data_IF_365824470709
#
_entry.id   IF_365824470709
#
_cell.length_a   1.000
_cell.length_b   1.000
_cell.length_c   1.000
_cell.angle_alpha   90.00
_cell.angle_beta   90.00
_cell.angle_gamma   90.00
#
_symmetry.space_group_name_H-M   'P 1'
#
loop_
_entity.id
_entity.type
_entity.pdbx_description
1 polymer ?
#
# COMPACT_ATOMS: atom_id res chain seq x y z
N UNK A 1 11.64 16.06 9.10
CA UNK A 1 10.14 15.76 9.36
C UNK A 1 9.26 14.75 7.99
N UNK A 2 8.44 13.91 8.57
CA UNK A 2 8.11 13.14 7.88
C UNK A 2 7.02 14.15 6.63
N UNK A 3 6.83 14.21 5.42
CA UNK A 3 5.40 14.75 4.71
C UNK A 3 4.73 13.95 4.20
N UNK A 4 3.81 13.53 4.87
CA UNK A 4 2.43 12.68 4.59
C UNK A 4 2.02 13.13 3.36
N UNK A 5 1.72 12.22 2.64
CA UNK A 5 0.80 12.45 1.31
C UNK A 5 1.85 12.71 0.31
N UNK A 6 3.29 13.19 0.03
CA UNK A 6 4.60 13.32 -0.45
C UNK A 6 4.86 12.25 -1.03
N UNK A 7 6.42 11.91 -1.67
CA UNK A 7 6.83 11.07 -2.06
C UNK A 7 6.16 10.31 -3.26
N UNK A 8 6.55 8.95 -3.25
CA UNK A 8 6.60 8.00 -4.58
C UNK A 8 5.38 7.62 -4.25
N UNK A 9 4.40 7.48 -5.37
CA UNK A 9 2.73 6.77 -5.24
C UNK A 9 2.74 5.96 -6.35
N UNK A 10 1.65 5.25 -7.08
CA UNK A 10 2.02 4.43 -7.91
C UNK A 10 3.08 3.76 -9.07
N UNK A 11 3.45 3.27 -8.96
CA UNK A 11 4.49 2.54 -9.72
C UNK A 11 4.15 1.90 -10.69
N UNK A 12 4.89 1.71 -12.17
CA UNK A 12 4.92 0.78 -13.18
C UNK A 12 6.21 0.10 -13.01
N UNK A 13 6.35 -1.20 -13.47
CA UNK A 13 7.11 -1.92 -14.03
C UNK A 13 7.23 -2.36 -15.66
N UNK A 14 8.24 -2.09 -16.18
CA UNK A 14 8.25 -2.58 -17.54
C UNK A 14 9.71 -3.39 -17.86
N UNK A 15 9.40 -4.32 -18.74
CA UNK A 15 10.84 -5.07 -19.31
C UNK A 15 10.76 -5.15 -20.81
N UNK A 16 12.03 -4.25 -21.55
CA UNK A 16 12.47 -3.97 -22.36
C UNK A 16 13.65 -3.88 -22.59
N UNK A 17 14.36 -4.87 -24.12
CA UNK A 17 15.64 -5.25 -24.10
C UNK A 17 16.43 -5.25 -23.26
N UNK A 18 15.94 -6.58 -22.13
CA UNK A 18 16.96 -7.09 -21.47
C UNK A 18 17.63 -6.06 -20.00
N UNK A 19 16.65 -4.98 -19.80
CA UNK A 19 16.24 -4.05 -18.93
C UNK A 19 15.10 -4.03 -18.61
N UNK A 20 14.84 -3.74 -17.35
CA UNK A 20 13.76 -3.75 -15.98
C UNK A 20 13.70 -2.06 -15.82
N UNK A 21 12.57 -1.19 -15.68
CA UNK A 21 12.64 -0.30 -15.80
C UNK A 21 10.86 0.09 -15.00
N UNK A 22 11.44 0.60 -14.11
CA UNK A 22 10.15 1.07 -12.87
C UNK A 22 10.06 2.61 -12.62
N UNK A 23 9.30 2.74 -13.33
CA UNK A 23 8.76 4.09 -13.43
C UNK A 23 7.32 4.59 -12.63
N UNK A 24 7.67 5.70 -11.69
CA UNK A 24 6.85 6.55 -11.06
C UNK A 24 6.99 8.06 -10.45
N UNK A 25 5.96 8.02 -9.99
CA UNK A 25 5.22 9.53 -9.67
C UNK A 25 5.95 9.93 -8.33
N UNK A 26 6.73 11.31 -8.45
CA UNK A 26 6.55 12.56 -7.34
C UNK A 26 5.89 13.20 -7.44
N UNK A 27 4.13 13.50 -7.24
CA UNK A 27 3.45 13.95 -7.46
C UNK A 27 3.22 15.70 -7.60
N UNK A 28 5.04 16.05 -6.50
CA UNK A 28 5.15 17.35 -6.60
C UNK A 28 6.39 17.71 -6.83
N UNK A 29 6.97 16.39 -7.46
CA UNK A 29 7.92 17.08 -8.06
C UNK A 29 8.16 16.63 -9.84
N UNK A 30 7.44 15.77 -9.94
CA UNK A 30 7.47 14.90 -11.57
C UNK A 30 7.73 13.51 -11.86
N UNK A 31 7.97 12.67 -12.83
CA UNK A 31 8.10 11.32 -12.75
C UNK A 31 9.95 11.13 -13.21
N UNK A 32 10.00 9.97 -12.40
CA UNK A 32 11.30 9.36 -11.91
C UNK A 32 11.25 7.69 -12.70
N UNK A 33 12.55 7.29 -13.28
CA UNK A 33 12.59 6.16 -13.69
C UNK A 33 13.80 5.75 -13.19
N UNK A 34 13.85 4.32 -12.48
CA UNK A 34 15.11 3.97 -12.36
C UNK A 34 14.86 2.41 -13.52
N UNK A 35 16.27 1.97 -13.23
CA UNK A 35 16.56 0.63 -14.01
C UNK A 35 17.30 -0.31 -13.28
N UNK A 36 17.10 -1.43 -14.17
CA UNK A 36 18.48 -2.41 -13.81
C UNK A 36 18.23 -3.78 -14.34
N UNK A 37 19.30 -4.40 -14.80
CA UNK A 37 19.11 -5.72 -15.62
C UNK A 37 18.99 -6.78 -14.81
N UNK A 38 18.69 -7.18 -13.80
CA UNK A 38 18.72 -7.90 -12.54
C UNK A 38 17.61 -7.25 -11.21
N UNK A 39 16.04 -7.97 -11.62
CA UNK A 39 15.48 -6.84 -11.02
C UNK A 39 15.76 -7.39 -9.43
N UNK A 40 16.42 -8.60 -9.06
CA UNK A 40 16.84 -8.80 -7.38
C UNK A 40 18.00 -8.55 -6.84
N UNK A 41 19.00 -7.54 -7.95
CA UNK A 41 20.06 -6.61 -7.80
C UNK A 41 19.86 -5.74 -7.55
N UNK A 42 21.54 -4.26 -7.60
CA UNK A 42 21.26 -3.70 -7.44
C UNK A 42 20.04 -2.34 -8.40
N UNK A 43 19.51 -1.44 -8.64
CA UNK A 43 18.83 -0.54 -9.09
C UNK A 43 19.84 1.08 -9.21
N UNK A 44 19.73 1.42 -10.41
CA UNK A 44 20.19 2.96 -10.79
C UNK A 44 19.71 3.82 -9.60
N UNK A 45 20.35 5.09 -9.68
CA UNK A 45 19.98 6.29 -8.87
C UNK A 45 18.25 6.59 -10.14
N UNK A 46 17.44 7.44 -9.26
CA UNK A 46 16.51 7.37 -10.29
C UNK A 46 16.69 8.72 -10.78
N UNK A 47 16.19 8.90 -12.09
CA UNK A 47 16.35 9.94 -12.98
C UNK A 47 14.66 10.67 -12.95
N UNK A 48 14.68 12.19 -12.90
CA UNK A 48 13.24 13.04 -13.00
C UNK A 48 13.14 13.07 -14.80
N UNK A 49 12.36 11.98 -15.48
CA UNK A 49 12.33 12.17 -16.77
C UNK A 49 11.14 12.78 -17.26
N UNK A 50 10.48 13.22 -16.21
CA UNK A 50 9.05 14.76 -15.77
C UNK A 50 9.40 15.25 -15.27
N UNK A 51 10.00 16.62 -15.60
CA UNK A 51 9.59 17.66 -14.49
C UNK A 51 7.88 18.64 -14.36
N UNK A 52 7.58 18.56 -13.34
CA UNK A 52 6.66 19.41 -12.53
C UNK A 52 5.26 18.22 -12.41
N UNK A 53 4.82 19.32 -11.45
CA UNK A 53 3.90 18.54 -10.42
C UNK A 53 2.24 17.93 -11.34
N UNK A 54 2.01 16.99 -10.48
CA UNK A 54 0.72 16.81 -10.97
C UNK A 54 0.18 15.22 -11.83
N UNK A 55 1.13 15.03 -12.69
CA UNK A 55 1.21 13.68 -13.14
C UNK A 55 1.65 12.46 -12.27
N UNK A 56 0.32 11.58 -12.67
CA UNK A 56 0.17 10.01 -11.48
C UNK A 56 0.24 9.34 -12.61
N UNK A 57 0.41 8.07 -11.70
CA UNK A 57 0.68 6.71 -11.98
C UNK A 57 1.06 6.40 -13.46
N UNK A 58 2.62 6.53 -13.95
CA UNK A 58 2.88 6.97 -15.14
C UNK A 58 3.12 5.30 -15.53
N UNK A 59 3.04 4.97 -17.23
CA UNK A 59 3.24 3.73 -17.34
C UNK A 59 4.35 4.07 -19.13
N UNK A 60 5.47 3.74 -18.76
CA UNK A 60 6.15 3.28 -20.37
C UNK A 60 5.99 2.48 -21.15
N UNK A 61 5.95 2.74 -22.59
CA UNK A 61 5.41 1.92 -23.11
C UNK A 61 6.98 1.99 -24.44
N UNK A 62 7.26 1.04 -25.33
CA UNK A 62 7.96 0.64 -26.02
C UNK A 62 7.29 0.33 -26.94
N UNK A 63 7.18 0.71 -28.34
CA UNK A 63 6.70 0.22 -29.86
C UNK A 63 7.19 -0.69 -30.45
N UNK A 64 6.87 -1.42 -31.43
CA UNK A 64 7.72 -2.09 -32.36
C UNK A 64 8.96 -1.39 -33.42
N UNK A 65 8.11 -0.43 -33.69
CA UNK A 65 8.54 0.55 -34.69
C UNK A 65 9.55 1.54 -33.99
N UNK A 66 10.51 1.31 -32.84
CA UNK A 66 11.21 1.88 -32.27
C UNK A 66 11.00 3.17 -31.57
N UNK A 67 9.74 3.70 -31.85
CA UNK A 67 8.99 4.80 -30.64
C UNK A 67 8.57 4.60 -29.41
N UNK A 68 9.12 5.34 -28.66
CA UNK A 68 8.64 4.73 -26.48
C UNK A 68 7.61 6.42 -26.55
N UNK A 69 7.16 5.97 -25.65
CA UNK A 69 5.79 6.80 -25.34
C UNK A 69 5.29 6.94 -23.54
N UNK A 70 5.13 7.76 -23.18
CA UNK A 70 4.87 7.77 -21.45
C UNK A 70 3.21 7.95 -21.70
N UNK A 71 2.43 7.09 -20.66
CA UNK A 71 1.03 6.94 -20.35
C UNK A 71 1.34 7.65 -18.81
N UNK A 72 0.13 8.61 -18.76
CA UNK A 72 -0.04 9.19 -17.10
C UNK A 72 -1.79 9.77 -16.55
N UNK A 73 -1.90 9.27 -15.74
CA UNK A 73 -3.01 10.07 -15.37
C UNK A 73 -2.23 11.71 -14.65
N UNK A 74 -3.39 12.28 -14.03
CA UNK A 74 -3.48 13.63 -13.38
C UNK A 74 -4.34 13.37 -11.95
N UNK A 75 -3.63 14.38 -10.66
CA UNK A 75 -3.89 14.46 -9.64
C UNK A 75 -4.20 15.83 -9.26
N UNK A 76 -6.08 15.66 -9.14
CA UNK A 76 -6.54 17.20 -8.80
C UNK A 76 -5.57 17.92 -7.23
N UNK A 77 -5.65 16.91 -6.76
CA UNK A 77 -4.72 17.92 -5.50
C UNK A 77 -3.59 18.34 -5.58
N UNK A 78 -2.77 18.27 -7.15
CA UNK A 78 -1.46 19.00 -7.58
C UNK A 78 -2.22 20.32 -8.33
N UNK A 79 -3.12 20.02 -9.27
CA UNK A 79 -3.04 20.33 -10.81
C UNK A 79 -4.52 21.40 -10.64
N UNK A 80 -5.13 20.81 -9.84
CA UNK A 80 -6.97 20.95 -9.83
C UNK A 80 -7.88 20.88 -10.43
N UNK A 81 -7.24 19.64 -11.18
CA UNK A 81 -8.39 18.77 -11.84
C UNK A 81 -7.60 17.31 -12.18
N UNK A 82 -8.75 16.58 -12.24
CA UNK A 82 -8.60 14.71 -12.46
C UNK A 82 -9.36 14.30 -13.60
N UNK A 83 -9.31 13.14 -13.56
CA UNK A 83 -10.04 11.89 -14.77
C UNK A 83 -9.57 12.33 -16.20
N UNK A 84 -8.84 12.85 -16.19
CA UNK A 84 -7.73 13.37 -18.18
C UNK A 84 -6.49 12.62 -17.75
N UNK A 85 -6.19 11.81 -18.78
CA UNK A 85 -4.85 10.85 -19.29
C UNK A 85 -4.34 11.83 -20.45
N UNK A 86 -3.34 11.50 -20.44
CA UNK A 86 -1.64 11.82 -21.14
C UNK A 86 -1.38 11.12 -21.71
N UNK A 87 -0.81 11.17 -23.10
CA UNK A 87 0.26 10.71 -23.91
C UNK A 87 1.08 11.35 -24.31
N UNK A 88 2.82 11.22 -23.75
CA UNK A 88 3.77 12.12 -24.51
C UNK A 88 4.87 11.15 -25.05
N UNK A 89 5.72 11.70 -26.08
CA UNK A 89 6.82 10.52 -26.68
C UNK A 89 7.65 10.51 -25.77
N UNK A 90 8.31 9.05 -25.49
CA UNK A 90 9.28 9.43 -24.54
C UNK A 90 10.45 8.97 -25.61
N UNK A 91 11.99 9.10 -24.73
CA UNK A 91 13.46 8.75 -25.45
C UNK A 91 13.15 7.15 -25.42
N UNK A 92 13.69 6.44 -26.27
CA UNK A 92 14.08 5.28 -26.28
C UNK A 92 14.74 4.78 -25.51
N UNK A 93 15.44 4.87 -24.61
CA UNK A 93 16.41 5.14 -23.51
C UNK A 93 15.93 4.99 -22.30
N UNK A 94 14.04 5.21 -22.45
CA UNK A 94 13.82 5.47 -21.05
C UNK A 94 13.69 6.64 -20.30
N UNK A 95 14.66 7.84 -20.65
CA UNK A 95 15.92 8.68 -19.89
C UNK A 95 15.15 10.11 -20.17
N UNK A 96 13.90 10.22 -20.71
CA UNK A 96 13.56 11.39 -20.71
C UNK A 96 12.46 11.88 -21.49
N UNK A 97 11.72 12.28 -21.61
CA UNK A 97 10.14 12.97 -22.40
C UNK A 97 10.66 13.60 -23.74
N UNK A 98 9.78 14.17 -24.32
CA UNK A 98 9.78 15.08 -25.72
C UNK A 98 8.98 15.46 -26.19
N UNK A 99 8.83 16.43 -26.92
CA UNK A 99 7.75 16.98 -27.89
C UNK A 99 6.24 17.17 -26.87
N UNK A 100 5.15 17.53 -27.29
CA UNK A 100 3.69 17.66 -27.05
C UNK A 100 3.02 16.63 -25.87
N UNK A 101 2.80 17.45 -24.88
CA UNK A 101 1.54 16.20 -23.92
C UNK A 101 0.29 16.47 -24.41
N UNK A 102 -0.16 15.28 -24.96
CA UNK A 102 -1.21 15.17 -25.96
C UNK A 102 -2.55 14.72 -24.36
N UNK A 103 -3.50 15.23 -24.33
CA UNK A 103 -4.58 14.79 -23.77
C UNK A 103 -5.36 13.98 -24.44
N UNK A 104 -5.14 12.81 -24.35
CA UNK A 104 -5.81 11.36 -25.33
C UNK A 104 -7.47 11.26 -24.80
N UNK A 105 -7.42 10.91 -23.71
CA UNK A 105 -8.79 11.11 -22.72
C UNK A 105 -9.25 12.04 -21.81
N UNK A 106 -11.05 12.29 -21.70
CA UNK A 106 -11.03 12.85 -20.74
C UNK A 106 -12.64 12.37 -19.76
N UNK A 107 -11.83 11.81 -18.85
CA UNK A 107 -13.17 10.64 -18.05
C UNK A 107 -14.55 11.93 -17.80
N UNK A 108 -14.38 13.29 -17.27
CA UNK A 108 -15.35 14.01 -17.08
C UNK A 108 -16.24 14.26 -18.11
N UNK A 109 -15.69 14.94 -19.55
CA UNK A 109 -16.81 13.91 -20.47
C UNK A 109 -17.63 12.75 -21.31
N UNK A 110 -16.91 11.90 -20.41
CA UNK A 110 -17.19 10.68 -20.93
C UNK A 110 -17.63 9.29 -19.75
N UNK A 111 -18.36 10.11 -19.39
CA UNK A 111 -18.91 9.43 -17.66
C UNK A 111 -17.73 8.28 -16.88
N UNK A 112 -16.53 8.60 -17.12
CA UNK A 112 -14.91 7.98 -16.55
C UNK A 112 -14.70 8.72 -15.35
N UNK A 113 -15.34 9.27 -14.50
CA UNK A 113 -15.25 9.88 -13.55
C UNK A 113 -14.14 9.11 -12.43
N UNK A 114 -12.87 9.82 -12.48
CA UNK A 114 -11.96 8.92 -11.88
C UNK A 114 -10.65 7.85 -12.61
N UNK A 115 -11.16 8.57 -13.75
CA UNK A 115 -10.35 7.47 -14.45
C UNK A 115 -8.63 7.94 -13.95
N UNK A 116 -7.96 6.88 -13.80
CA UNK A 116 -6.58 6.81 -13.61
C UNK A 116 -6.10 5.41 -14.33
N UNK A 117 -4.43 5.72 -13.58
CA UNK A 117 -3.84 4.13 -13.43
C UNK A 117 -3.75 3.78 -14.66
N UNK A 118 -3.32 4.44 -16.07
CA UNK A 118 -3.46 4.09 -17.15
C UNK A 118 -1.84 3.17 -17.58
N UNK A 119 -2.37 1.88 -17.95
CA UNK A 119 -1.22 1.31 -18.71
C UNK A 119 -1.27 0.57 -20.25
N UNK A 120 -0.36 1.30 -21.02
CA UNK A 120 -0.32 1.16 -22.57
C UNK A 120 0.16 -0.16 -22.93
N UNK A 121 -0.53 -0.65 -24.11
CA UNK A 121 -0.52 -1.79 -24.31
C UNK A 121 -0.42 -1.56 -26.60
N UNK A 122 0.08 -2.75 -27.15
CA UNK A 122 -0.27 -2.92 -28.31
C UNK A 122 -0.89 -4.04 -28.51
N UNK A 123 -2.04 -4.67 -29.02
CA UNK A 123 -2.06 -5.99 -30.16
C UNK A 123 -2.90 -5.55 -31.57
N UNK A 124 -2.72 -6.58 -32.58
CA UNK A 124 -3.28 -6.85 -33.43
C UNK A 124 -3.34 -4.92 -34.26
N UNK A 125 -2.43 -4.47 -34.10
CA UNK A 125 -2.05 -3.18 -34.27
C UNK A 125 -3.11 -2.08 -34.15
N UNK A 126 -3.32 -2.18 -32.92
CA UNK A 126 -4.11 -1.37 -32.02
C UNK A 126 -3.47 -1.02 -30.46
N UNK A 127 -3.24 0.52 -30.47
CA UNK A 127 -2.75 0.58 -28.82
C UNK A 127 -4.07 0.44 -28.21
N UNK A 128 -3.94 -0.10 -27.35
CA UNK A 128 -4.92 -0.05 -26.05
C UNK A 128 -4.20 0.98 -24.61
N UNK A 129 -5.03 1.50 -24.05
CA UNK A 129 -4.90 1.95 -22.57
C UNK A 129 -6.18 1.58 -21.89
N UNK A 130 -5.41 0.56 -20.61
CA UNK A 130 -5.47 -0.01 -19.45
C UNK A 130 -6.06 1.11 -18.36
N UNK A 131 -7.40 1.75 -18.00
CA UNK A 131 -7.38 2.35 -17.22
C UNK A 131 -8.84 2.62 -16.35
N UNK A 132 -8.44 1.90 -15.08
CA UNK A 132 -9.60 2.18 -13.94
C UNK A 132 -10.27 3.16 -14.19
N UNK A 133 -11.63 3.18 -13.82
CA UNK A 133 -12.38 4.37 -13.13
C UNK A 133 -13.75 4.01 -12.15
N UNK A 134 -14.48 5.21 -12.01
CA UNK A 134 -15.17 5.54 -10.30
C UNK A 134 -14.62 5.07 -9.31
N UNK A 135 -13.52 5.09 -9.20
CA UNK A 135 -12.92 4.97 -7.81
C UNK A 135 -12.89 4.03 -7.00
N UNK A 136 -11.71 3.02 -6.01
CA UNK A 136 -11.37 2.17 -5.85
C UNK A 136 -12.37 1.14 -5.43
N UNK A 137 -13.43 1.66 -4.95
CA UNK A 137 -14.18 0.83 -3.98
C UNK A 137 -15.64 0.81 -4.85
N UNK A 138 -16.01 1.53 -5.77
CA UNK A 138 -17.17 1.67 -6.61
C UNK A 138 -17.07 0.96 -8.19
N UNK A 139 -15.78 1.32 -8.29
CA UNK A 139 -15.69 1.73 -10.09
C UNK A 139 -14.92 0.03 -10.61
N UNK A 140 -14.53 0.29 -11.69
CA UNK A 140 -14.66 -0.51 -13.00
C UNK A 140 -13.65 -0.25 -13.49
N UNK A 141 -13.02 -1.31 -14.57
CA UNK A 141 -12.59 -1.18 -15.62
C UNK A 141 -12.53 -1.29 -17.13
N UNK A 142 -12.22 0.40 -17.08
CA UNK A 142 -12.31 0.64 -18.93
C UNK A 142 -11.12 0.49 -19.95
N UNK A 143 -11.50 0.43 -21.02
CA UNK A 143 -10.10 -0.07 -21.89
C UNK A 143 -9.97 1.18 -22.77
N UNK A 144 -9.05 1.72 -22.87
CA UNK A 144 -9.48 2.43 -24.57
C UNK A 144 -8.23 1.88 -25.55
N UNK A 145 -8.90 2.28 -26.95
CA UNK A 145 -8.13 1.20 -28.23
C UNK A 145 -8.45 2.67 -29.20
N UNK A 146 -7.16 2.10 -29.72
CA UNK A 146 -6.79 3.47 -31.18
C UNK A 146 -5.63 2.95 -32.10
N UNK A 147 -5.74 3.41 -33.40
CA UNK A 147 -4.82 2.80 -34.22
C UNK A 147 -3.69 4.28 -33.78
N UNK A 148 -3.61 4.75 -33.54
CA UNK A 148 -2.66 5.89 -33.10
C UNK A 148 -2.20 5.79 -31.65
N UNK A 149 -1.28 5.89 -31.66
CA UNK A 149 -0.94 6.00 -29.57
C UNK A 149 -1.55 7.68 -28.84
N UNK A 150 -2.05 7.94 -30.13
CA UNK A 150 -1.85 9.90 -29.44
C UNK A 150 -4.10 9.94 -29.90
N UNK A 151 -3.99 8.97 -30.14
CA UNK A 151 -5.95 8.66 -30.49
C UNK A 151 -6.12 9.05 -32.00
N UNK A 152 -7.67 9.21 -32.50
CA UNK A 152 -8.56 9.28 -31.16
C UNK A 152 -9.09 8.00 -30.70
N UNK A 153 -9.16 7.91 -29.47
CA UNK A 153 -9.96 6.58 -28.70
C UNK A 153 -11.49 6.49 -28.39
N UNK A 154 -11.38 5.29 -28.72
CA UNK A 154 -12.68 4.55 -28.41
C UNK A 154 -12.38 3.72 -27.38
N UNK A 155 -13.53 3.52 -26.27
CA UNK A 155 -13.86 3.44 -25.27
C UNK A 155 -14.59 2.30 -24.86
N UNK A 156 -14.39 1.04 -23.76
CA UNK A 156 -15.20 0.23 -23.67
C UNK A 156 -15.06 -0.28 -21.83
N UNK A 157 -15.93 -0.33 -21.15
CA UNK A 157 -16.08 -0.86 -19.87
C UNK A 157 -15.94 -2.26 -19.86
N UNK A 158 -14.97 -3.15 -19.30
CA UNK A 158 -14.64 -4.88 -19.76
C UNK A 158 -14.84 -5.34 -18.55
N UNK A 159 -14.81 -4.44 -16.97
CA UNK A 159 -14.48 -5.43 -15.53
C UNK A 159 -15.31 -4.64 -14.92
N UNK A 160 -16.77 -5.32 -14.29
CA UNK A 160 -17.83 -4.29 -13.15
C UNK A 160 -17.53 -5.65 -11.91
N UNK A 161 -17.66 -4.83 -10.86
CA UNK A 161 -18.00 -6.16 -9.83
C UNK A 161 -19.01 -7.36 -10.08
N UNK A 162 -20.08 -6.19 -10.69
CA UNK A 162 -21.32 -7.16 -10.89
C UNK A 162 -22.01 -7.96 -9.53
N UNK A 163 -22.21 -9.42 -9.50
CA UNK A 163 -22.67 -10.01 -8.13
C UNK A 163 -21.31 -10.31 -7.73
N UNK A 164 -20.12 -10.35 -7.74
CA UNK A 164 -19.02 -10.92 -7.29
C UNK A 164 -18.75 -9.82 -5.80
N UNK A 165 -17.76 -10.21 -4.88
CA UNK A 165 -17.42 -9.84 -3.57
C UNK A 165 -16.52 -9.34 -3.86
N UNK A 166 -15.88 -8.96 -5.23
CA UNK A 166 -14.87 -7.95 -5.58
C UNK A 166 -15.15 -6.70 -5.95
N UNK A 167 -15.09 -5.73 -5.24
CA UNK A 167 -15.74 -4.44 -5.37
C UNK A 167 -14.41 -3.89 -6.13
N UNK A 168 -14.65 -2.36 -7.01
CA UNK A 168 -13.91 -1.28 -7.44
C UNK A 168 -12.45 -2.19 -7.92
N UNK A 169 -12.71 -2.90 -9.08
CA UNK A 169 -10.99 -3.33 -9.51
C UNK A 169 -10.38 -1.95 -10.31
N UNK A 170 -8.81 -1.98 -9.36
CA UNK A 170 -8.16 -0.98 -10.01
C UNK A 170 -6.83 -1.22 -9.84
N UNK A 171 -5.63 0.08 -10.24
CA UNK A 171 -4.50 -0.24 -10.59
C UNK A 171 -4.08 -1.71 -11.84
N UNK A 172 -5.28 -2.05 -12.65
CA UNK A 172 -4.76 -3.09 -13.13
C UNK A 172 -3.76 -3.45 -14.09
N UNK A 173 -3.13 -4.75 -14.53
CA UNK A 173 -2.36 -5.06 -15.85
C UNK A 173 -2.72 -5.78 -16.34
N UNK A 174 -2.69 -5.69 -17.57
CA UNK A 174 -2.70 -7.11 -18.57
C UNK A 174 -1.11 -7.70 -18.39
N UNK A 175 -1.02 -9.41 -18.77
CA UNK A 175 -0.01 -10.13 -18.00
C UNK A 175 -0.50 -10.82 -19.35
N UNK A 176 0.38 -11.73 -19.90
CA UNK A 176 0.45 -12.62 -20.98
C UNK A 176 1.51 -14.23 -20.57
N UNK A 177 1.08 -15.52 -20.65
CA UNK A 177 2.00 -16.60 -20.11
C UNK A 177 2.77 -16.60 -21.49
N UNK A 178 4.22 -17.74 -21.30
CA UNK A 178 4.80 -18.13 -22.32
C UNK A 178 3.97 -19.08 -22.98
N UNK A 179 2.63 -19.70 -22.67
CA UNK A 179 1.86 -20.50 -23.43
C UNK A 179 0.64 -19.62 -24.05
N UNK A 180 0.67 -18.36 -23.83
CA UNK A 180 -0.35 -17.35 -24.47
C UNK A 180 -1.34 -17.37 -23.82
N UNK A 181 -1.46 -17.84 -22.62
CA UNK A 181 -2.58 -17.16 -22.01
C UNK A 181 -2.52 -15.64 -21.53
N UNK A 182 -3.58 -15.20 -21.48
CA UNK A 182 -3.94 -13.79 -21.23
C UNK A 182 -4.83 -13.60 -19.70
N UNK A 183 -4.19 -13.26 -18.92
CA UNK A 183 -4.38 -12.98 -17.59
C UNK A 183 -4.06 -11.22 -17.04
N UNK A 184 -5.25 -10.61 -16.22
CA UNK A 184 -5.01 -9.64 -15.87
C UNK A 184 -5.22 -9.20 -13.74
N UNK A 185 -4.15 -8.95 -13.57
CA UNK A 185 -4.16 -8.57 -12.01
C UNK A 185 -4.83 -7.01 -11.76
N UNK A 186 -5.46 -7.28 -10.87
CA UNK A 186 -5.79 -6.05 -9.83
C UNK A 186 -6.21 -6.24 -8.36
N UNK A 187 -6.28 -4.53 -7.75
CA UNK A 187 -6.73 -5.10 -6.75
C UNK A 187 -8.23 -5.02 -6.46
N UNK A 188 -8.37 -5.40 -5.17
CA UNK A 188 -9.52 -4.94 -4.33
C UNK A 188 -9.29 -4.21 -3.29
N UNK A 189 -10.05 -2.96 -2.86
CA UNK A 189 -9.82 -2.21 -1.66
C UNK A 189 -10.46 -2.76 -0.75
N UNK A 190 -10.21 -3.52 0.07
CA UNK A 190 -10.89 -3.55 1.75
C UNK A 190 -11.02 -2.87 2.94
N UNK A 191 -10.87 -1.76 2.41
CA UNK A 191 -11.26 -0.84 4.12
C UNK A 191 -9.78 -0.90 4.78
N UNK A 192 -10.06 -1.25 6.43
CA UNK A 192 -8.82 -1.44 7.03
C UNK A 192 -7.92 -2.68 7.01
N UNK A 193 -8.29 -3.61 6.20
CA UNK A 193 -7.47 -4.68 5.95
C UNK A 193 -6.59 -3.99 4.09
N UNK A 194 -6.86 -3.37 3.91
CA UNK A 194 -6.16 -2.86 2.48
C UNK A 194 -6.58 -2.78 1.24
N UNK A 195 -5.57 -2.91 0.44
CA UNK A 195 -5.83 -3.57 -1.00
C UNK A 195 -5.42 -5.19 -1.10
N UNK A 196 -6.08 -5.67 -1.78
CA UNK A 196 -5.95 -7.03 -1.60
C UNK A 196 -5.76 -7.63 -3.76
N UNK A 197 -4.59 -8.11 -3.47
CA UNK A 197 -4.35 -8.55 -5.36
C UNK A 197 -5.29 -9.34 -5.67
N UNK A 198 -5.85 -9.57 -6.86
CA UNK A 198 -6.43 -10.47 -7.52
C UNK A 198 -5.93 -11.13 -8.68
N UNK A 199 -6.04 -11.61 -9.20
CA UNK A 199 -5.62 -12.11 -10.85
C UNK A 199 -6.62 -13.24 -11.45
N UNK A 200 -7.11 -12.70 -12.65
CA UNK A 200 -8.15 -12.79 -12.93
C UNK A 200 -8.21 -13.58 -14.57
N UNK A 201 -8.77 -14.26 -15.03
CA UNK A 201 -8.66 -15.14 -16.45
C UNK A 201 -8.75 -13.86 -17.13
N UNK A 202 -8.50 -13.38 -18.89
CA UNK A 202 -8.68 -12.92 -19.62
C UNK A 202 -8.68 -13.45 -20.82
N UNK A 203 -10.01 -12.79 -21.63
CA UNK A 203 -9.79 -13.24 -23.09
C UNK A 203 -10.63 -12.14 -24.13
N UNK A 204 -10.06 -12.45 -25.33
CA UNK A 204 -10.22 -11.33 -26.62
C UNK A 204 -11.54 -11.44 -27.32
N UNK A 205 -12.16 -10.70 -27.82
CA UNK A 205 -13.28 -11.16 -28.51
C UNK A 205 -13.68 -9.36 -29.61
N UNK A 206 -13.36 -9.77 -30.64
CA UNK A 206 -13.36 -8.84 -31.66
C UNK A 206 -12.98 -7.65 -31.23
N UNK A 207 -11.40 -8.45 -31.04
CA UNK A 207 -10.15 -7.05 -30.61
C UNK A 207 -10.89 -5.79 -29.00
N UNK A 208 -11.60 -6.62 -28.25
CA UNK A 208 -11.58 -6.37 -27.04
C UNK A 208 -11.57 -7.44 -25.70
N UNK A 209 -10.91 -7.03 -25.07
CA UNK A 209 -10.55 -7.84 -23.62
C UNK A 209 -12.28 -7.81 -22.99
N UNK A 210 -12.30 -9.17 -22.64
CA UNK A 210 -13.13 -9.60 -21.29
C UNK A 210 -12.33 -10.22 -20.57
N UNK A 211 -12.65 -9.25 -19.10
CA UNK A 211 -11.65 -9.71 -18.00
C UNK A 211 -12.34 -9.93 -16.94
N UNK A 212 -12.33 -11.64 -15.96
CA UNK A 212 -13.25 -12.28 -15.28
C UNK A 212 -13.96 -13.57 -16.28
N UNK A 213 -15.19 -13.33 -15.69
CA UNK A 213 -15.86 -14.25 -16.50
C UNK A 213 -17.80 -13.38 -16.51
N UNK A 214 -17.90 -13.46 -18.27
CA UNK A 214 -19.28 -12.84 -18.38
C UNK A 214 -20.50 -14.16 -17.74
N UNK A 215 -21.01 -13.62 -17.25
CA UNK A 215 -22.37 -14.91 -16.79
C UNK A 215 -23.53 -14.54 -17.60
N UNK A 216 -23.71 -13.51 -17.79
CA UNK A 216 -25.25 -13.08 -18.97
C UNK A 216 -25.31 -12.67 -20.15
N UNK A 217 -24.06 -12.49 -20.95
CA UNK A 217 -24.07 -12.15 -22.29
C UNK A 217 -23.78 -10.52 -21.97
N UNK A 218 -23.61 -10.15 -20.97
CA UNK A 218 -22.99 -8.82 -20.70
C UNK A 218 -22.00 -8.15 -21.82
N UNK A 219 -21.50 -6.91 -22.11
CA UNK A 219 -20.68 -6.24 -22.85
C UNK A 219 -19.05 -6.64 -21.70
N UNK A 220 -19.13 -7.07 -20.32
CA UNK A 220 -18.36 -6.96 -19.36
C UNK A 220 -18.21 -8.14 -18.98
N UNK A 221 -16.87 -8.38 -18.12
CA UNK A 221 -17.04 -9.69 -16.92
C UNK A 221 -16.99 -9.32 -15.75
N UNK A 222 -17.56 -10.28 -15.02
CA UNK A 222 -17.54 -10.33 -13.60
C UNK A 222 -16.12 -10.92 -12.82
N UNK A 223 -15.23 -10.04 -11.85
CA UNK A 223 -13.88 -10.85 -11.27
C UNK A 223 -14.75 -12.60 -10.51
N UNK A 224 -13.53 -13.02 -10.48
CA UNK A 224 -13.56 -14.51 -9.98
C UNK A 224 -13.06 -14.73 -8.68
N UNK A 225 -12.99 -15.52 -7.68
CA UNK A 225 -12.42 -15.50 -6.35
C UNK A 225 -11.64 -16.68 -6.46
N UNK A 226 -12.30 -17.46 -7.62
CA UNK A 226 -11.47 -19.14 -7.94
C UNK A 226 -11.41 -19.13 -9.18
N UNK A 227 -10.45 -19.85 -9.48
CA UNK A 227 -9.99 -20.16 -11.10
C UNK A 227 -8.81 -21.61 -11.07
N UNK A 228 -8.82 -21.97 -12.37
CA UNK A 228 -7.84 -22.60 -12.24
C UNK A 228 -6.36 -21.73 -12.83
N UNK A 229 -5.23 -22.39 -12.28
CA UNK A 229 -4.08 -21.52 -12.35
C UNK A 229 -3.61 -21.20 -13.72
N UNK A 230 -2.51 -20.24 -13.75
CA UNK A 230 -1.92 -19.97 -15.58
C UNK A 230 -1.05 -21.24 -15.56
N UNK A 231 -1.65 -21.42 -16.69
CA UNK A 231 -0.56 -22.33 -17.63
C UNK A 231 0.72 -21.12 -17.93
N UNK A 232 2.17 -21.67 -17.48
CA UNK A 232 2.95 -21.16 -17.11
C UNK A 232 4.53 -21.78 -18.19
N UNK A 233 3.96 -23.24 -18.79
CA UNK A 233 4.42 -24.19 -19.61
C UNK A 233 5.51 -25.06 -18.72
N UNK A 234 5.15 -25.22 -17.49
CA UNK A 234 5.54 -26.32 -16.55
C UNK A 234 4.78 -27.51 -16.14
N UNK A 235 5.45 -28.46 -16.44
CA UNK A 235 4.93 -29.72 -16.14
C UNK A 235 4.74 -29.32 -14.63
N UNK A 236 3.38 -30.56 -14.37
CA UNK A 236 3.06 -30.94 -12.99
C UNK A 236 3.96 -31.31 -11.67
N UNK A 237 5.03 -32.27 -12.41
CA UNK A 237 6.45 -32.28 -11.74
C UNK A 237 7.48 -31.61 -11.62
N UNK A 238 6.92 -30.56 -12.70
CA UNK A 238 8.76 -29.47 -12.35
C UNK A 238 8.25 -28.78 -11.43
N UNK A 239 6.28 -28.32 -11.31
CA UNK A 239 6.20 -27.68 -10.47
C UNK A 239 6.06 -28.00 -8.87
N UNK A 240 6.35 -29.67 -8.93
CA UNK A 240 6.62 -30.25 -7.41
C UNK A 240 7.30 -29.86 -7.00
N UNK A 241 8.48 -29.82 -7.76
CA UNK A 241 10.05 -29.09 -6.85
C UNK A 241 9.74 -27.91 -6.06
N UNK A 242 9.43 -27.94 -4.63
CA UNK A 242 9.42 -27.01 -3.68
C UNK A 242 10.72 -26.34 -3.69
N UNK A 243 11.58 -26.74 -3.93
CA UNK A 243 12.95 -26.29 -4.13
C UNK A 243 13.22 -24.58 -4.79
N UNK A 244 12.73 -25.36 -5.59
CA UNK A 244 12.53 -24.35 -6.92
C UNK A 244 11.41 -23.24 -7.02
N UNK A 245 10.27 -23.95 -6.62
CA UNK A 245 9.21 -23.59 -6.60
C UNK A 245 8.34 -23.56 -5.13
N UNK A 246 8.82 -22.79 -4.35
CA UNK A 246 8.45 -22.98 -3.04
C UNK A 246 6.77 -22.57 -2.42
N UNK A 247 6.38 -22.62 -1.58
CA UNK A 247 5.01 -22.66 -1.39
C UNK A 247 5.54 -21.20 -0.47
N UNK A 248 5.31 -20.24 -1.07
CA UNK A 248 5.76 -19.25 0.17
C UNK A 248 4.65 -18.48 0.91
N UNK A 249 4.33 -18.18 1.95
CA UNK A 249 3.44 -17.55 2.83
C UNK A 249 4.42 -15.68 2.93
N UNK A 250 3.77 -15.01 3.38
CA UNK A 250 4.29 -13.82 4.07
C UNK A 250 4.47 -13.95 5.29
N UNK A 251 5.82 -13.42 6.01
CA UNK A 251 5.99 -13.72 7.27
C UNK A 251 5.33 -12.63 8.21
N UNK A 252 4.79 -13.24 9.02
CA UNK A 252 4.00 -12.09 10.16
C UNK A 252 4.57 -12.26 11.14
N UNK A 253 5.24 -13.25 11.96
CA UNK A 253 5.79 -13.01 13.13
C UNK A 253 7.80 -13.41 13.15
N UNK A 254 7.88 -12.61 13.99
CA UNK A 254 9.73 -11.97 13.78
C UNK A 254 10.41 -12.29 14.90
N UNK A 255 11.22 -12.98 15.15
CA UNK A 255 12.01 -13.19 16.55
C UNK A 255 13.32 -12.39 16.60
N UNK A 256 13.34 -11.73 15.50
CA UNK A 256 14.95 -10.59 15.65
C UNK A 256 16.07 -11.18 15.58
N UNK A 257 15.75 -12.62 15.32
CA UNK A 257 17.16 -13.70 15.07
C UNK A 257 18.16 -13.17 13.51
N UNK A 258 17.92 -12.41 12.73
CA UNK A 258 18.56 -11.62 11.68
C UNK A 258 18.84 -10.99 11.74
N UNK A 259 20.18 -10.31 11.13
CA UNK A 259 20.88 -9.04 11.03
C UNK A 259 20.18 -7.82 10.38
N UNK A 260 19.17 -7.71 9.57
CA UNK A 260 18.20 -7.12 9.31
C UNK A 260 16.86 -7.69 9.69
N UNK A 261 15.88 -6.36 8.98
CA UNK A 261 14.95 -6.42 9.65
C UNK A 261 14.54 -7.54 7.90
N UNK A 262 13.67 -8.44 8.48
CA UNK A 262 12.49 -9.00 7.54
C UNK A 262 11.95 -7.97 6.35
N UNK A 263 11.30 -8.41 5.44
CA UNK A 263 10.72 -7.59 4.38
C UNK A 263 8.96 -7.39 4.49
N UNK A 264 8.64 -7.79 5.76
CA UNK A 264 7.10 -7.80 6.35
C UNK A 264 7.19 -6.09 6.83
N UNK A 265 8.46 -5.74 7.71
CA UNK A 265 8.39 -4.51 8.20
C UNK A 265 8.84 -3.16 7.11
N UNK A 266 7.90 -2.19 7.67
CA UNK A 266 8.56 -0.93 7.34
C UNK A 266 7.99 0.34 8.05
N UNK A 267 8.86 0.93 7.57
CA UNK A 267 8.82 2.09 8.43
C UNK A 267 8.08 3.19 8.06
N UNK A 268 7.28 4.27 9.00
CA UNK A 268 6.45 4.79 8.35
C UNK A 268 6.91 6.16 7.78
N UNK A 269 8.22 6.57 7.66
CA UNK A 269 9.02 7.08 6.85
C UNK A 269 10.19 7.33 6.40
N UNK A 270 10.94 8.13 5.88
CA UNK A 270 12.45 7.77 5.21
C UNK A 270 12.82 7.25 7.08
N UNK A 271 13.47 6.22 7.18
CA UNK A 271 14.44 5.60 8.02
C UNK A 271 15.85 6.21 8.74
N UNK A 272 16.56 6.24 9.42
CA UNK A 272 18.17 6.11 9.54
C UNK A 272 18.18 4.44 10.41
N UNK A 273 19.44 4.35 9.87
CA UNK A 273 19.76 3.06 10.39
C UNK A 273 20.04 3.18 11.94
N UNK A 274 20.36 4.43 12.44
CA UNK A 274 20.72 4.35 14.04
C UNK A 274 19.47 4.33 14.97
N UNK A 275 17.91 4.15 13.97
CA UNK A 275 17.01 3.91 14.88
C UNK A 275 16.17 2.58 15.60
N UNK A 276 17.42 1.21 15.26
CA UNK A 276 17.20 0.16 15.36
C UNK A 276 18.24 -0.66 15.26
N UNK A 277 18.36 -1.53 16.27
CA UNK A 277 19.80 -3.06 16.21
C UNK A 277 18.64 -4.13 16.27
N UNK A 278 19.50 -4.78 15.46
CA UNK A 278 18.40 -6.58 15.95
C UNK A 278 20.39 -6.89 16.56
N UNK A 279 19.66 -7.83 17.67
CA UNK A 279 20.66 -8.36 18.96
C UNK A 279 20.33 -9.43 19.07
N UNK A 280 21.51 -10.55 19.65
CA UNK A 280 21.59 -11.57 20.33
C UNK A 280 21.03 -11.24 21.71
N UNK A 281 20.60 -11.55 22.73
CA UNK A 281 20.26 -11.07 24.12
C UNK A 281 21.94 -10.79 24.96
N UNK A 282 22.28 -9.56 25.29
CA UNK A 282 23.07 -8.81 26.04
C UNK A 282 22.60 -8.92 27.61
N UNK A 283 21.22 -8.71 27.74
CA UNK A 283 21.06 -8.08 28.97
C UNK A 283 20.29 -9.13 29.52
N UNK A 284 20.13 -10.24 28.88
CA UNK A 284 19.09 -11.35 29.95
C UNK A 284 17.82 -11.27 29.98
N UNK A 285 17.12 -10.59 29.17
CA UNK A 285 15.73 -10.37 29.21
C UNK A 285 15.07 -10.44 27.73
N UNK A 286 15.85 -11.15 26.67
CA UNK A 286 15.16 -11.28 25.88
C UNK A 286 14.23 -12.31 25.18
N UNK A 287 13.64 -12.73 24.22
CA UNK A 287 12.92 -13.85 23.21
C UNK A 287 13.75 -15.22 24.11
N UNK A 288 13.15 -15.59 24.39
CA UNK A 288 13.57 -17.57 24.37
C UNK A 288 14.41 -17.48 24.10
N UNK A 289 14.87 -17.38 22.31
CA UNK A 289 15.63 -17.81 21.57
C UNK A 289 16.62 -16.61 21.92
N UNK A 290 17.12 -15.57 22.56
CA UNK A 290 17.88 -14.86 23.10
C UNK A 290 18.43 -13.78 21.94
N UNK A 291 16.80 -13.41 21.39
CA UNK A 291 17.43 -12.80 20.61
C UNK A 291 16.34 -11.21 20.44
N UNK A 292 16.24 -10.12 19.99
CA UNK A 292 15.78 -9.22 20.21
C UNK A 292 15.62 -7.95 19.31
N UNK A 293 14.93 -7.27 18.87
CA UNK A 293 14.57 -5.44 18.30
C UNK A 293 14.87 -4.49 19.52
N UNK A 294 16.23 -3.98 19.70
CA UNK A 294 16.06 -2.68 20.48
C UNK A 294 15.58 -1.14 19.06
N UNK A 295 15.06 -0.60 19.84
CA UNK A 295 14.54 0.61 18.76
C UNK A 295 14.80 2.01 20.01
N UNK A 296 16.01 2.73 18.81
CA UNK A 296 16.39 3.98 19.94
C UNK A 296 15.56 5.20 19.69
N UNK A 297 15.44 5.81 21.07
CA UNK A 297 13.93 7.01 20.80
C UNK A 297 14.77 8.17 20.31
N UNK A 298 13.71 8.70 19.33
CA UNK A 298 14.19 9.77 18.37
C UNK A 298 13.35 10.90 18.77
N UNK A 299 13.84 12.06 19.10
CA UNK A 299 13.63 13.18 19.72
C UNK A 299 11.97 13.52 18.82
N UNK A 300 11.04 13.29 19.50
CA UNK A 300 9.75 14.30 18.49
C UNK A 300 10.18 15.71 18.39
N UNK A 301 9.33 16.48 17.89
CA UNK A 301 9.31 17.88 18.24
C UNK A 301 7.65 17.75 19.12
N UNK A 302 7.50 18.54 20.47
CA UNK A 302 6.53 18.35 21.27
C UNK A 302 5.29 18.51 20.47
N UNK A 303 3.92 18.09 21.17
CA UNK A 303 3.07 18.04 20.40
C UNK A 303 2.66 17.58 18.90
N UNK A 304 3.52 16.66 18.45
CA UNK A 304 3.14 15.28 17.55
C UNK A 304 2.62 14.79 17.67
N UNK A 305 1.17 14.33 16.77
CA UNK A 305 0.32 13.12 16.62
C UNK A 305 1.36 11.61 16.54
N UNK A 306 1.18 10.75 17.18
CA UNK A 306 1.64 9.36 16.72
C UNK A 306 2.22 8.95 15.32
N UNK A 307 1.38 9.75 14.53
CA UNK A 307 1.28 9.33 13.09
C UNK A 307 2.43 10.14 12.90
N UNK A 308 3.15 10.98 13.46
CA UNK A 308 4.18 11.84 13.18
C UNK A 308 5.35 11.27 13.74
N UNK A 309 5.50 10.12 14.60
CA UNK A 309 6.53 10.00 15.45
C UNK A 309 7.70 9.22 14.14
N UNK A 310 9.37 9.32 14.37
CA UNK A 310 9.89 8.93 13.29
C UNK A 310 10.45 7.57 13.57
N UNK A 311 10.30 6.99 14.36
CA UNK A 311 10.31 5.55 15.09
C UNK A 311 9.05 4.67 15.16
N UNK A 312 8.62 4.68 14.21
CA UNK A 312 7.02 3.79 13.82
C UNK A 312 7.38 2.49 12.69
N UNK A 313 7.83 1.66 13.60
CA UNK A 313 8.27 0.53 12.87
C UNK A 313 6.71 -0.14 12.74
N UNK A 314 6.49 -0.63 11.15
CA UNK A 314 4.96 -1.32 11.54
C UNK A 314 4.92 -2.59 9.89
N UNK A 315 3.58 -3.42 10.02
CA UNK A 315 3.55 -4.27 9.56
C UNK A 315 2.10 -4.02 8.88
N UNK A 316 1.67 -4.11 7.73
CA UNK A 316 0.36 -4.27 7.07
C UNK A 316 -0.22 -5.44 8.15
N UNK A 317 -1.65 -5.22 8.12
CA UNK A 317 -2.83 -7.11 8.89
C UNK A 317 -2.21 -7.97 8.14
N UNK A 318 -1.99 -8.81 8.50
CA UNK A 318 -1.93 -10.33 7.87
C UNK A 318 -3.33 -10.74 7.67
N UNK A 319 -4.10 -10.51 8.12
CA UNK A 319 -5.90 -10.40 8.09
C UNK A 319 -6.55 -9.86 8.45
N UNK A 320 -7.85 -9.61 8.14
CA UNK A 320 -9.14 -9.27 8.69
C UNK A 320 -9.48 -9.58 10.38
N UNK A 321 -8.61 -10.60 11.04
CA UNK A 321 -9.30 -11.01 12.37
C UNK A 321 -7.75 -11.37 12.72
N UNK A 322 -7.09 -11.21 13.65
CA UNK A 322 -5.74 -12.03 14.39
C UNK A 322 -5.66 -11.39 15.51
N UNK A 323 -4.84 -11.87 15.86
CA UNK A 323 -3.78 -11.43 17.59
C UNK A 323 -2.57 -11.74 16.80
N UNK A 324 -1.69 -10.29 17.47
CA UNK A 324 -0.30 -10.38 17.50
C UNK A 324 0.06 -9.74 19.22
N UNK A 325 1.78 -10.44 19.67
CA UNK A 325 1.60 -9.84 20.61
C UNK A 325 3.27 -9.89 21.02
N UNK A 326 4.05 -8.60 21.71
CA UNK A 326 5.04 -8.75 21.63
C UNK A 326 5.17 -8.78 23.25
N UNK A 327 6.87 -8.78 23.66
CA UNK A 327 7.61 -8.52 24.97
C UNK A 327 8.34 -7.53 24.72
N UNK A 328 8.08 -6.31 25.82
CA UNK A 328 8.69 -5.56 25.95
C UNK A 328 9.27 -5.08 26.58
N UNK A 329 10.91 -5.00 26.92
CA UNK A 329 11.83 -4.37 27.96
C UNK A 329 11.59 -3.00 28.04
N UNK A 330 11.42 -2.77 29.43
CA UNK A 330 11.46 -1.53 30.12
C UNK A 330 13.09 -0.65 30.42
N UNK A 331 13.91 -2.00 29.98
CA UNK A 331 15.31 -1.51 30.29
C UNK A 331 15.67 -0.11 29.53
N UNK A 332 16.25 0.80 29.99
CA UNK A 332 17.09 1.69 29.24
C UNK A 332 15.82 3.55 28.84
N UNK A 333 14.51 3.00 29.51
CA UNK A 333 13.94 4.19 28.53
C UNK A 333 13.95 5.08 30.16
N UNK A 334 13.92 6.66 29.40
CA UNK A 334 14.60 7.97 30.10
C UNK A 334 13.20 8.57 30.51
N UNK A 335 13.63 9.74 31.32
CA UNK A 335 12.18 10.26 31.21
C UNK A 335 12.04 11.58 29.88
N UNK A 336 10.95 11.53 29.62
CA UNK A 336 10.73 12.18 28.39
C UNK A 336 10.24 10.50 27.35
N UNK A 337 10.60 9.51 27.44
CA UNK A 337 10.38 8.40 26.33
C UNK A 337 8.95 7.52 26.77
N UNK A 338 8.65 7.36 25.46
CA UNK A 338 7.42 6.75 25.19
C UNK A 338 7.09 5.95 24.34
N UNK A 339 7.26 4.75 24.46
CA UNK A 339 7.55 3.08 24.38
C UNK A 339 6.15 2.38 24.08
N UNK A 340 6.03 1.71 23.12
CA UNK A 340 5.16 0.66 22.79
C UNK A 340 5.20 0.02 21.37
N UNK A 341 3.26 -0.38 21.67
CA UNK A 341 2.51 -0.81 20.45
C UNK A 341 1.56 0.03 19.84
N UNK A 342 1.17 0.38 18.17
CA UNK A 342 0.73 0.90 17.86
C UNK A 342 -0.42 0.23 16.53
N UNK A 343 -1.64 0.96 16.66
CA UNK A 343 -2.62 0.36 15.05
C UNK A 343 -2.43 1.68 14.38
N UNK A 344 -2.20 1.68 13.78
CA UNK A 344 -2.05 2.74 12.47
C UNK A 344 -2.96 3.05 11.53
N UNK A 345 -4.20 3.69 11.68
CA UNK A 345 -5.15 4.26 10.17
C UNK A 345 -5.26 5.38 10.27
N UNK A 346 -6.32 5.91 9.16
CA UNK A 346 -6.71 7.49 9.51
C UNK A 346 -7.36 7.50 11.10
N UNK A 347 -8.07 7.04 11.76
CA UNK A 347 -7.93 6.82 13.81
C UNK A 347 -6.95 5.72 13.59
N UNK A 348 -6.33 5.60 14.74
CA UNK A 348 -5.40 5.34 15.29
C UNK A 348 -5.88 5.11 16.92
N UNK A 349 -4.67 4.10 16.97
CA UNK A 349 -4.60 3.65 18.60
C UNK A 349 -3.23 3.47 19.15
N UNK A 350 -2.49 3.80 19.83
CA UNK A 350 -1.11 3.42 20.51
C UNK A 350 -1.35 2.55 21.93
N UNK A 351 -0.36 2.18 22.75
CA UNK A 351 -0.58 1.15 23.83
C UNK A 351 0.89 0.88 24.35
N UNK A 352 1.37 1.70 25.91
CA UNK A 352 2.69 1.81 25.72
C UNK A 352 3.48 2.17 27.70
N UNK A 353 4.44 2.48 27.49
CA UNK A 353 5.17 2.74 29.04
C UNK A 353 5.64 4.34 28.56
N UNK A 354 5.22 5.43 29.13
CA UNK A 354 5.89 6.27 29.08
C UNK A 354 6.67 6.44 30.33
N UNK A 355 7.78 7.17 30.53
CA UNK A 355 8.85 6.91 31.66
C UNK A 355 8.62 8.95 31.95
N UNK A 356 8.19 9.18 33.08
CA UNK A 356 7.83 10.21 33.67
C UNK A 356 8.23 10.76 34.82
N UNK A 357 8.99 11.61 35.83
CA UNK A 357 9.26 11.95 36.83
C UNK A 357 9.91 10.67 37.71
N UNK A 358 10.74 10.22 36.69
CA UNK A 358 11.18 8.51 37.12
C UNK A 358 10.60 7.65 37.51
N UNK A 359 9.33 7.77 37.33
CA UNK A 359 7.93 6.36 36.92
C UNK A 359 7.35 6.16 35.61
N UNK A 360 7.36 4.75 36.00
CA UNK A 360 6.82 4.24 34.66
C UNK A 360 5.31 4.50 34.59
N UNK A 361 4.68 4.86 33.69
CA UNK A 361 3.20 5.57 33.63
C UNK A 361 2.63 4.19 32.14
N UNK A 362 1.33 3.79 32.68
CA UNK A 362 1.09 3.47 31.55
C UNK A 362 0.20 4.67 30.73
N UNK A 363 0.58 4.43 29.37
CA UNK A 363 -0.03 5.46 28.68
C UNK A 363 -0.67 4.83 27.33
N UNK A 364 -2.13 5.17 27.19
CA UNK A 364 -2.79 4.75 25.75
C UNK A 364 -3.13 6.56 25.07
N UNK A 365 -2.83 6.41 23.91
CA UNK A 365 -3.67 7.56 23.28
C UNK A 365 -4.55 6.63 21.80
N UNK A 366 -5.13 7.83 21.76
CA UNK A 366 -6.43 7.40 20.68
C UNK A 366 -6.24 8.61 19.82
N UNK A 367 -6.32 8.90 18.56
CA UNK A 367 -6.15 9.88 17.53
C UNK A 367 -7.24 9.51 16.70
N UNK A 368 -7.93 10.37 15.85
CA UNK A 368 -8.80 10.57 14.87
C UNK A 368 -8.03 11.79 14.04
N UNK A 369 -8.08 11.51 12.69
CA UNK A 369 -7.52 12.58 11.53
C UNK A 369 -8.96 13.15 10.94
N UNK A 370 -8.91 14.18 11.32
CA UNK A 370 -10.19 15.29 10.24
C UNK A 370 -9.60 15.26 9.09
N UNK A 371 -9.53 14.04 8.38
CA UNK A 371 -8.14 14.38 7.08
C UNK A 371 -9.89 14.49 5.55
N UNK A 372 -9.44 15.85 5.15
CA UNK A 372 -9.92 15.49 3.72
C UNK A 372 -8.57 14.79 2.69
N UNK A 373 -9.18 14.07 1.98
CA UNK A 373 -8.58 13.24 1.51
C UNK A 373 -7.36 13.71 0.20
N UNK A 374 -7.62 15.00 -0.05
CA UNK A 374 -7.05 16.08 -1.07
C UNK A 374 -6.07 16.87 -0.23
N UNK A 375 -5.51 17.33 0.86
CA UNK A 375 -5.30 17.81 1.99
C UNK A 375 -3.95 17.16 2.55
N UNK A 376 -2.95 18.36 2.65
CA UNK A 376 -1.55 17.59 3.32
C UNK A 376 -1.85 17.27 4.47
N UNK A 377 -1.31 16.41 5.18
CA UNK A 377 -1.04 16.41 6.43
C UNK A 377 -0.65 17.59 7.31
N UNK A 378 -1.23 18.11 8.40
CA UNK A 378 -1.10 19.31 8.90
C UNK A 378 -1.61 19.02 10.61
N UNK A 379 -0.37 19.25 11.53
CA UNK A 379 -1.22 19.34 13.37
C UNK A 379 -2.39 19.14 13.21
N UNK A 380 -2.90 20.35 12.76
CA UNK A 380 -3.92 20.89 12.85
C UNK A 380 -5.46 20.17 12.81
N UNK A 381 -5.40 18.73 11.64
CA UNK A 381 -5.69 18.07 11.58
C UNK A 381 -6.16 16.74 12.36
N UNK A 382 -5.50 16.78 13.17
CA UNK A 382 -5.41 15.50 14.14
C UNK A 382 -5.91 15.89 15.54
N UNK A 383 -7.27 15.29 15.93
CA UNK A 383 -7.37 14.89 16.97
C UNK A 383 -7.24 13.87 18.15
N UNK A 384 -6.00 13.93 18.96
CA UNK A 384 -5.34 13.06 19.74
C UNK A 384 -6.14 13.14 21.00
N UNK A 385 -6.24 11.92 22.20
CA UNK A 385 -6.20 11.53 23.08
C UNK A 385 -5.29 11.06 24.19
N UNK A 386 -4.52 11.60 25.04
CA UNK A 386 -3.63 10.82 26.03
C UNK A 386 -4.79 10.66 27.17
N UNK A 387 -4.02 9.21 27.59
CA UNK A 387 -4.44 9.23 28.92
C UNK A 387 -3.66 8.08 29.53
N UNK A 388 -3.15 8.53 30.42
CA UNK A 388 -1.98 7.89 31.51
C UNK A 388 -3.08 7.61 33.06
N UNK A 389 -2.94 6.44 32.69
CA UNK A 389 -4.10 5.36 33.85
C UNK A 389 -3.34 4.69 35.13
N UNK A 390 -2.11 4.42 34.71
CA UNK A 390 -1.55 3.47 36.09
C UNK A 390 0.06 3.96 35.97
N UNK A 391 0.56 3.78 37.59
CA UNK A 391 1.64 4.24 37.76
C UNK A 391 2.09 2.69 38.22
N UNK A 392 3.34 2.46 37.83
CA UNK A 392 3.34 1.04 38.39
C UNK A 392 5.10 0.76 38.67
N UNK A 393 5.56 -0.27 39.68
CA UNK A 393 7.14 0.09 40.34
C UNK A 393 7.81 0.09 39.17
N UNK A 394 9.19 0.76 39.78
CA UNK A 394 10.51 1.09 38.86
C UNK A 394 11.02 -0.55 39.30
N UNK A 395 10.61 -1.70 39.38
CA UNK A 395 11.31 -2.94 39.13
C UNK A 395 10.42 -3.92 38.28
N UNK A 396 9.57 -3.22 37.45
CA UNK A 396 8.80 -3.92 36.69
C UNK A 396 10.03 -3.82 35.14
N UNK A 397 10.49 -4.78 35.18
CA UNK A 397 11.64 -5.05 34.16
C UNK A 397 10.59 -5.25 32.60
N UNK A 398 9.42 -5.85 32.43
CA UNK A 398 9.11 -6.49 31.33
C UNK A 398 7.60 -6.37 31.16
N UNK A 399 6.35 -6.19 30.06
CA UNK A 399 5.79 -5.90 30.03
C UNK A 399 5.64 -7.34 28.66
N UNK A 400 3.97 -7.43 28.53
CA UNK A 400 3.38 -8.01 27.49
C UNK A 400 2.52 -7.21 26.97
N UNK A 401 2.58 -7.31 25.52
CA UNK A 401 1.42 -5.95 24.81
C UNK A 401 0.41 -6.99 23.75
N UNK A 402 -0.66 -6.60 23.64
CA UNK A 402 -1.33 -7.51 22.66
C UNK A 402 -2.10 -6.60 22.48
N UNK A 403 -1.98 -7.76 20.68
CA UNK A 403 -3.22 -6.29 19.53
C UNK A 403 -4.25 -7.60 19.14
N UNK A 404 -5.54 -7.32 19.23
CA UNK A 404 -6.22 -8.08 18.56
C UNK A 404 -7.89 -7.68 18.15
N UNK A 405 -7.44 -7.72 16.59
CA UNK A 405 -8.61 -7.67 15.76
C UNK A 405 -9.35 -8.71 15.46
N UNK A 406 -10.94 -8.27 15.54
CA UNK A 406 -12.02 -8.36 15.24
C UNK A 406 -13.05 -8.06 14.08
N UNK A 407 -13.41 -8.70 12.87
CA UNK A 407 -14.58 -8.16 12.52
C UNK A 407 -15.75 -8.41 13.31
N UNK A 408 -16.77 -7.21 13.41
CA UNK A 408 -17.85 -7.12 14.03
C UNK A 408 -18.91 -6.78 13.53
N UNK A 409 -18.80 -6.64 12.05
CA UNK A 409 -20.27 -6.48 11.35
C UNK A 409 -19.81 -5.60 9.94
N UNK A 410 -21.15 -5.35 9.42
CA UNK A 410 -20.65 -4.39 8.34
C UNK A 410 -21.63 -2.94 8.69
N UNK A 411 -21.19 -2.26 7.94
CA UNK A 411 -22.26 -0.66 7.71
C UNK A 411 -21.68 -0.23 6.45
N UNK A 412 -23.07 0.88 6.73
CA UNK A 412 -23.12 1.66 5.09
C UNK A 412 -21.92 3.00 5.20
N UNK A 413 -21.15 3.38 4.64
CA UNK A 413 -20.74 4.46 4.49
C UNK A 413 -20.67 5.55 3.21
N UNK A 414 -20.41 6.55 3.67
CA UNK A 414 -20.40 7.73 2.24
C UNK A 414 -18.89 8.01 2.14
N UNK A 415 -18.28 8.08 1.08
CA UNK A 415 -16.62 8.36 0.93
C UNK A 415 -17.19 8.84 -0.61
N UNK A 416 -16.36 10.01 -0.90
CA UNK A 416 -15.80 11.25 -1.90
C UNK A 416 -17.02 11.10 -2.76
N UNK A 417 -18.11 11.38 -1.71
CA UNK A 417 -19.89 11.82 -2.34
C UNK A 417 -20.26 10.49 -2.76
N UNK A 418 -19.83 9.32 -3.09
CA UNK A 418 -20.26 7.74 -3.04
C UNK A 418 -20.82 7.21 -1.98
N UNK A 419 -22.06 6.42 -1.57
CA UNK A 419 -23.03 5.55 -1.00
C UNK A 419 -21.99 4.73 -1.35
N UNK A 420 -21.80 4.05 -0.14
CA UNK A 420 -21.24 2.20 -0.01
C UNK A 420 -21.41 1.44 1.11
N UNK A 421 -21.98 0.31 0.20
CA UNK A 421 -22.95 -0.59 0.70
C UNK A 421 -22.01 -1.72 1.90
N UNK A 422 -22.11 -2.10 3.12
CA UNK A 422 -20.72 -3.82 3.03
C UNK A 422 -19.72 -3.10 3.44
N UNK A 423 -19.39 -2.22 4.37
CA UNK A 423 -18.27 -2.06 4.47
C UNK A 423 -18.06 -2.89 5.83
N UNK A 424 -16.75 -3.55 5.82
CA UNK A 424 -16.11 -4.28 7.00
C UNK A 424 -16.13 -3.47 8.19
N UNK A 425 -16.79 -3.67 9.17
CA UNK A 425 -16.11 -3.14 10.48
C UNK A 425 -15.41 -3.93 11.02
N UNK A 426 -14.33 -2.88 11.36
CA UNK A 426 -12.94 -4.27 12.35
C UNK A 426 -12.84 -3.11 13.64
N UNK A 427 -12.92 -4.30 14.77
CA UNK A 427 -12.84 -3.53 16.15
C UNK A 427 -11.31 -4.18 16.66
N UNK A 428 -10.40 -3.20 17.19
CA UNK A 428 -9.19 -3.69 17.42
C UNK A 428 -9.15 -3.06 19.06
N UNK A 429 -8.39 -4.22 19.67
CA UNK A 429 -8.15 -4.16 21.11
C UNK A 429 -6.61 -3.57 21.48
N UNK A 430 -6.13 -2.90 22.21
CA UNK A 430 -4.48 -3.25 22.87
C UNK A 430 -4.91 -3.36 23.90
N UNK A 431 -4.39 -4.56 24.62
CA UNK A 431 -4.19 -5.18 25.83
C UNK A 431 -2.29 -4.99 26.52
N UNK A 432 -2.93 -5.13 27.61
CA UNK A 432 -1.41 -4.90 28.90
C UNK A 432 -1.40 -6.44 29.46
N UNK A 433 -0.52 -7.29 29.55
CA UNK A 433 -0.53 -8.11 31.13
C UNK A 433 1.31 -7.66 31.47
N UNK A 434 1.31 -8.09 32.62
CA UNK A 434 2.82 -7.90 33.39
C UNK A 434 3.31 -9.83 33.83
N UNK A 435 2.27 -10.37 33.23
CA UNK A 435 2.58 -12.16 33.47
C UNK A 435 3.09 -12.60 31.95
N UNK A 436 2.48 -11.99 31.18
CA UNK A 436 2.72 -12.96 29.64
C UNK A 436 0.91 -13.40 29.50
N UNK A 437 0.20 -14.02 30.71
CA UNK A 437 -0.60 -14.98 30.97
C UNK A 437 -2.17 -14.07 30.81
N UNK A 438 -2.37 -13.27 31.61
CA UNK A 438 -3.65 -12.38 32.04
C UNK A 438 -3.14 -11.00 31.26
N UNK A 439 -4.04 -11.11 30.56
CA UNK A 439 -4.46 -9.70 29.76
C UNK A 439 -5.81 -8.64 30.10
N UNK A 440 -4.98 -7.70 30.04
CA UNK A 440 -6.11 -6.30 30.45
C UNK A 440 -6.59 -5.44 29.21
N UNK A 441 -7.84 -5.54 28.58
CA UNK A 441 -7.90 -3.83 27.92
C UNK A 441 -7.59 -2.91 28.40
N UNK A 442 -6.92 -2.63 27.53
CA UNK A 442 -6.51 -0.83 27.94
C UNK A 442 -6.92 0.25 26.92
N UNK A 443 -7.05 0.11 25.26
CA UNK A 443 -8.03 0.75 24.37
C UNK A 443 -8.11 -0.04 23.21
N UNK A 444 -9.44 0.55 23.54
CA UNK A 444 -10.61 -0.18 22.38
C UNK A 444 -10.51 0.93 20.55
N UNK A 445 -10.97 0.69 19.60
CA UNK A 445 -11.67 1.62 18.60
C UNK A 445 -11.55 0.73 17.30
N UNK A 446 -12.78 1.47 16.43
CA UNK A 446 -12.97 0.81 14.93
C UNK A 446 -11.65 1.32 14.21
N UNK A 447 -11.73 0.40 13.80
CA UNK A 447 -10.63 0.66 12.99
C UNK A 447 -10.78 1.09 11.27
N UNK A 448 -9.89 1.99 10.92
CA UNK A 448 -10.13 2.96 9.47
C UNK A 448 -9.13 2.90 8.86
N UNK A 449 -9.34 2.49 7.52
CA UNK A 449 -7.94 2.85 6.57
C UNK A 449 -7.12 3.75 6.91
N UNK A 450 -5.97 3.90 6.43
CA UNK A 450 -5.32 4.52 6.23
C UNK A 450 -5.18 5.46 4.85
N UNK A 451 -4.26 6.32 4.86
CA UNK A 451 -4.35 7.31 2.92
C UNK A 451 -4.35 5.91 2.30
N UNK A 452 -4.69 5.38 1.53
CA UNK A 452 -4.96 4.55 -0.07
C UNK A 452 -4.11 3.29 0.55
N UNK A 453 -4.24 3.21 2.16
CA UNK A 453 -3.39 1.82 2.27
C UNK A 453 -4.62 1.14 3.53
N UNK A 454 -4.34 0.20 3.91
CA UNK A 454 -4.92 -0.51 4.98
C UNK A 454 -4.57 -0.01 6.38
N UNK A 455 -5.01 -0.21 7.42
CA UNK A 455 -4.24 -0.15 8.71
C UNK A 455 -3.13 -1.33 9.00
N UNK A 456 -2.05 -0.36 9.70
CA UNK A 456 -0.74 -1.24 10.10
C UNK A 456 -0.41 -1.50 11.68
N UNK A 457 -0.25 -2.66 11.64
CA UNK A 457 0.30 -2.86 13.26
C UNK A 457 1.68 -2.59 13.86
N UNK A 458 2.38 -2.08 14.51
CA UNK A 458 3.33 -2.16 14.97
C UNK A 458 4.23 -1.77 16.19
N UNK A 459 5.46 -1.48 16.27
CA UNK A 459 5.64 -0.66 17.51
C UNK A 459 6.53 0.33 17.41
N UNK A 460 7.19 1.23 18.16
CA UNK A 460 7.49 2.49 18.34
C UNK A 460 8.24 2.73 19.34
N UNK A 461 9.02 3.91 19.36
CA UNK A 461 9.42 4.96 20.52
C UNK A 461 9.73 6.07 19.95
N UNK A 462 9.66 7.23 21.03
CA UNK A 462 9.50 8.53 20.80
C UNK A 462 10.26 8.86 22.44
N UNK A 463 10.84 10.11 21.81
CA UNK A 463 11.25 11.17 22.85
C UNK A 463 10.75 12.18 23.22
N UNK A 464 10.01 13.00 24.12
CA UNK A 464 8.98 14.29 23.76
C UNK A 464 10.15 14.96 25.15
N UNK A 465 10.44 16.03 24.57
CA UNK A 465 11.61 16.96 25.49
C UNK A 465 10.38 17.95 26.73
#
# INVERSE_FOLDING_TARGET
NPIHGCGVWAPSIRYHEGTYYVCFPMPDEGIYMTTTKDPWGEWSDPVNIRQGAGWIDPCPFWDDDGNAYLVAGVAKSRIGYKSVLHVVRMQPDGMGIFGEEVKIFDGNENDQITIEGPKMYKRNGYYYVFAPAGGVKTGWQTILRSKNPFGPYEYKVVLRQGDSPVNGPHQGAWVDTVTGEDWFLHFQDVYAAGRITHLQPMHWENDWPIIGVNKDGNDYGEPVMEYRKPDIGKTPEELADTQKYPVCEPDTTDEFDTEKLMLQWQWNANYDDSWYETKTDVYGNASENGSYIKLNAVPATPLRPVGDYRNLLLQKWPAPEFTCETKMSLYGLMDGDYAGIVSLGMDYAALGVAKKDGKYVLRTIKGKQNFDCEAAYTDENVDEKVIDTAVFSDDTKTIYLKYTVKRTGVKQTKEMALSVDNVPVEEAVLEISFDGKNYQDAVSYTAKAGRWVGVKNGMFVSHNN
#
